data_IF_075263441720
#
_entry.id   IF_075263441720
#
_cell.length_a   1.000
_cell.length_b   1.000
_cell.length_c   1.000
_cell.angle_alpha   90.00
_cell.angle_beta   90.00
_cell.angle_gamma   90.00
#
_symmetry.space_group_name_H-M   'P 1'
#
loop_
_entity.id
_entity.type
_entity.pdbx_description
1 polymer ?
#
# COMPACT_ATOMS: atom_id res chain seq x y z
N UNK A 1 -27.96 -1.86 0.50
CA UNK A 1 -27.34 -1.56 -0.85
C UNK A 1 -26.09 -1.68 -0.86
N UNK A 2 -24.94 -0.94 -0.32
CA UNK A 2 -23.45 -1.13 -0.28
C UNK A 2 -23.32 -2.54 0.33
N UNK A 3 -23.61 -3.24 1.25
CA UNK A 3 -23.53 -4.26 1.72
C UNK A 3 -24.36 -5.62 0.66
N UNK A 4 -25.11 -5.49 -0.14
CA UNK A 4 -25.61 -6.10 -1.34
C UNK A 4 -24.60 -6.36 -2.46
N UNK A 5 -24.25 -5.10 -2.55
CA UNK A 5 -23.16 -4.93 -3.73
C UNK A 5 -21.61 -5.67 -3.42
N UNK A 6 -20.88 -6.12 -2.22
CA UNK A 6 -20.00 -6.04 -1.66
C UNK A 6 -20.31 -7.84 -1.64
N UNK A 7 -21.42 -8.24 -1.25
CA UNK A 7 -21.65 -9.63 -1.68
C UNK A 7 -22.10 -10.79 -2.80
N UNK A 8 -22.44 -9.29 -3.74
CA UNK A 8 -22.94 -9.87 -4.80
C UNK A 8 -21.74 -10.32 -6.21
N UNK A 9 -20.73 -9.73 -6.04
CA UNK A 9 -19.56 -9.52 -6.95
C UNK A 9 -18.04 -9.37 -6.58
N UNK A 10 -17.40 -9.47 -5.87
CA UNK A 10 -15.87 -9.28 -5.70
C UNK A 10 -15.20 -8.66 -7.02
N UNK A 11 -15.42 -9.66 -7.98
CA UNK A 11 -14.37 -9.20 -8.97
C UNK A 11 -14.51 -8.05 -9.36
N UNK A 12 -16.00 -7.08 -9.61
CA UNK A 12 -16.42 -5.97 -10.39
C UNK A 12 -16.37 -4.77 -9.17
N UNK A 13 -16.92 -5.01 -7.94
CA UNK A 13 -16.60 -4.27 -7.06
C UNK A 13 -16.38 -2.77 -7.57
N UNK A 14 -15.56 -2.68 -7.80
CA UNK A 14 -15.26 -1.20 -8.14
C UNK A 14 -16.67 -0.13 -9.49
N UNK A 15 -16.72 -1.22 -10.28
CA UNK A 15 -17.30 -1.11 -11.55
C UNK A 15 -18.81 -1.05 -10.98
N UNK A 16 -18.95 -1.65 -10.20
CA UNK A 16 -20.47 -1.99 -9.85
C UNK A 16 -20.84 -0.57 -8.55
N UNK A 17 -20.06 -0.76 -8.08
CA UNK A 17 -20.19 0.49 -7.22
C UNK A 17 -20.18 1.96 -7.73
N UNK A 18 -19.83 2.14 -9.25
CA UNK A 18 -19.65 3.45 -10.57
C UNK A 18 -20.77 3.56 -10.76
N UNK A 19 -20.94 2.22 -11.02
CA UNK A 19 -22.45 2.28 -11.76
C UNK A 19 -24.00 2.64 -11.65
N UNK A 20 -24.29 2.76 -9.68
CA UNK A 20 -25.07 2.68 -8.87
C UNK A 20 -25.73 4.11 -9.01
N UNK A 21 -26.43 4.35 -9.02
CA UNK A 21 -27.41 5.75 -8.47
C UNK A 21 -28.12 5.88 -7.24
N UNK A 22 -27.31 5.10 -6.62
CA UNK A 22 -27.68 5.14 -4.66
C UNK A 22 -26.74 6.10 -4.31
N UNK A 23 -27.73 6.89 -3.73
CA UNK A 23 -27.30 8.04 -3.05
C UNK A 23 -26.01 7.67 -1.94
N UNK A 24 -26.63 6.32 -1.27
CA UNK A 24 -25.87 5.78 0.09
C UNK A 24 -24.28 5.19 -0.51
N UNK A 25 -24.63 4.83 -1.86
CA UNK A 25 -22.94 4.47 -2.83
C UNK A 25 -22.04 5.81 -3.21
N UNK A 26 -22.99 6.68 -3.78
CA UNK A 26 -22.42 8.32 -3.92
C UNK A 26 -21.64 8.44 -2.51
N UNK A 27 -22.27 8.57 -1.63
CA UNK A 27 -21.97 9.16 0.03
C UNK A 27 -20.07 8.13 0.21
N UNK A 28 -20.26 6.63 0.38
CA UNK A 28 -18.89 5.93 0.36
C UNK A 28 -18.13 6.25 -0.49
N UNK A 29 -18.18 6.29 -2.26
CA UNK A 29 -17.60 6.65 -2.84
C UNK A 29 -16.41 8.18 -2.32
N UNK A 30 -17.30 8.95 -2.35
CA UNK A 30 -16.68 10.15 -2.00
C UNK A 30 -16.09 10.28 -1.01
N UNK A 31 -16.00 9.31 0.30
CA UNK A 31 -15.59 8.94 1.53
C UNK A 31 -14.16 8.28 0.92
N UNK A 32 -14.36 7.18 0.11
CA UNK A 32 -13.33 6.26 -0.66
C UNK A 32 -12.50 7.17 -1.41
N UNK A 33 -12.94 7.87 -2.45
CA UNK A 33 -11.92 8.95 -2.94
C UNK A 33 -11.21 9.80 -2.14
N UNK A 34 -11.87 10.15 -1.00
CA UNK A 34 -10.54 11.05 0.02
C UNK A 34 -9.93 10.34 0.78
N UNK A 35 -10.19 9.12 1.28
CA UNK A 35 -9.14 8.34 0.97
C UNK A 35 -8.02 7.78 0.14
N UNK A 36 -8.61 7.79 -1.30
CA UNK A 36 -7.46 7.26 -1.86
C UNK A 36 -6.64 8.61 -2.46
N UNK A 37 -7.08 9.94 -2.31
CA UNK A 37 -6.23 10.79 -2.19
C UNK A 37 -5.56 10.72 -1.21
N UNK A 38 -5.56 10.84 -0.07
CA UNK A 38 -4.53 10.82 0.62
C UNK A 38 -3.93 9.77 0.82
N UNK A 39 -4.14 8.27 1.01
CA UNK A 39 -3.23 6.93 1.30
C UNK A 39 -3.71 5.92 -0.31
N UNK A 40 -3.96 6.77 -1.31
CA UNK A 40 -3.67 5.78 -3.02
C UNK A 40 -2.08 5.25 -2.74
N UNK A 41 -1.51 6.53 -2.90
CA UNK A 41 0.23 5.95 -3.26
C UNK A 41 0.69 4.62 -2.14
N UNK A 42 -0.13 3.75 -1.22
CA UNK A 42 0.18 3.11 -0.39
C UNK A 42 -0.20 1.87 -0.98
N UNK A 43 0.69 0.54 -0.74
CA UNK A 43 -0.04 -0.92 -1.49
C UNK A 43 0.89 -2.13 -0.46
N UNK A 44 1.07 -2.89 -0.89
CA UNK A 44 1.47 -4.27 -0.54
C UNK A 44 3.15 -3.89 -0.98
N UNK A 45 3.82 -3.68 -1.73
CA UNK A 45 4.98 -3.41 -2.40
C UNK A 45 5.34 -1.81 -3.00
N UNK A 46 4.96 -0.84 -1.58
CA UNK A 46 5.05 0.33 -2.51
C UNK A 46 6.31 0.82 -2.67
N UNK A 47 7.39 -0.13 -2.09
CA UNK A 47 8.47 0.73 -3.22
C UNK A 47 9.08 0.21 -4.32
N UNK A 48 7.99 -0.54 -4.49
CA UNK A 48 8.62 -1.07 -6.02
C UNK A 48 7.54 0.22 -7.19
N UNK A 49 8.04 0.78 -8.30
CA UNK A 49 7.25 1.17 -9.09
C UNK A 49 6.45 0.59 -10.31
N UNK A 50 6.77 -1.06 -10.47
CA UNK A 50 5.70 -1.75 -10.93
C UNK A 50 4.57 -2.41 -10.45
N UNK A 51 4.95 -1.93 -9.17
CA UNK A 51 3.51 -2.41 -8.27
C UNK A 51 2.23 -1.96 -8.57
N UNK A 52 1.12 -2.70 -8.27
CA UNK A 52 -0.04 -1.64 -7.66
C UNK A 52 -0.25 -0.94 -6.60
N UNK A 53 -0.73 0.14 -6.33
CA UNK A 53 -1.61 0.76 -5.49
C UNK A 53 -2.39 1.14 -5.02
N UNK A 54 -3.09 1.59 -3.82
CA UNK A 54 -4.66 1.68 -3.84
C UNK A 54 -5.41 2.73 -4.93
N UNK A 55 -4.39 3.61 -5.12
CA UNK A 55 -5.02 4.63 -6.95
C UNK A 55 -5.03 3.72 -8.10
N UNK A 56 -4.27 3.01 -8.27
CA UNK A 56 -3.81 2.55 -9.28
C UNK A 56 -4.70 1.10 -9.34
N UNK A 57 -5.13 0.48 -8.52
CA UNK A 57 -5.90 -0.93 -8.68
C UNK A 57 -6.95 -0.54 -7.50
N UNK A 58 -7.54 0.32 -7.22
CA UNK A 58 -8.75 0.58 -6.01
C UNK A 58 -9.44 -0.99 -5.42
N UNK A 59 -9.31 -2.00 -6.00
CA UNK A 59 -10.04 -3.33 -6.16
C UNK A 59 -9.31 -3.72 -4.18
N UNK A 60 -7.88 -3.78 -4.33
CA UNK A 60 -7.10 -3.63 -3.78
C UNK A 60 -7.95 -3.12 -2.02
N UNK A 61 -7.89 -2.12 -2.01
CA UNK A 61 -8.78 -1.39 -0.66
C UNK A 61 -9.52 -1.33 -0.73
N UNK A 62 -10.68 -1.96 -1.72
CA UNK A 62 -12.36 -2.03 -1.33
C UNK A 62 -12.25 -4.16 -0.41
N UNK A 63 -11.50 -4.94 -1.25
CA UNK A 63 -11.13 -6.03 -0.80
C UNK A 63 -10.87 -6.15 0.57
N UNK A 64 -10.17 -4.91 1.23
CA UNK A 64 -9.39 -4.87 2.59
C UNK A 64 -10.46 -4.15 3.61
N UNK A 65 -11.39 -3.41 3.02
CA UNK A 65 -12.63 -3.23 3.57
C UNK A 65 -13.76 -4.29 3.85
N UNK A 66 -14.06 -5.16 2.36
CA UNK A 66 -15.04 -6.36 2.53
C UNK A 66 -14.18 -6.92 3.78
N UNK A 67 -13.10 -7.67 3.82
CA UNK A 67 -12.73 -8.44 4.80
C UNK A 67 -12.37 -7.78 6.15
N UNK A 68 -12.82 -6.63 6.34
CA UNK A 68 -12.65 -5.76 7.44
C UNK A 68 -14.21 -5.56 8.17
N UNK A 69 -15.10 -5.45 7.25
CA UNK A 69 -16.82 -5.43 7.63
C UNK A 69 -17.18 -7.02 7.73
N UNK A 70 -16.51 -7.60 7.27
CA UNK A 70 -16.64 -9.29 7.80
C UNK A 70 -16.59 -9.81 8.92
N UNK A 71 -16.16 -9.01 9.44
CA UNK A 71 -15.38 -9.89 11.09
C UNK A 71 -16.29 -9.32 11.84
N UNK A 72 -16.66 -9.58 13.06
CA UNK A 72 -17.72 -9.49 14.44
C UNK A 72 -17.30 -7.90 14.73
N UNK A 73 -18.10 -7.20 14.96
CA UNK A 73 -17.81 -5.78 15.92
C UNK A 73 -16.41 -6.28 17.43
N UNK A 74 -16.35 -7.14 17.67
CA UNK A 74 -15.24 -6.70 18.95
C UNK A 74 -14.32 -6.51 18.27
N UNK A 75 -14.29 -7.54 16.82
CA UNK A 75 -12.71 -7.50 15.76
C UNK A 75 -12.45 -6.36 15.63
N UNK A 76 -13.25 -5.19 15.42
CA UNK A 76 -13.00 -4.04 14.83
C UNK A 76 -11.75 -3.28 15.32
N UNK A 77 -10.99 -2.86 13.83
CA UNK A 77 -10.10 -2.14 14.31
C UNK A 77 -9.69 -1.20 15.14
N UNK A 78 -10.95 -0.40 14.98
CA UNK A 78 -10.97 1.10 16.05
C UNK A 78 -11.29 0.40 17.70
N UNK A 79 -12.05 -0.50 17.62
CA UNK A 79 -12.19 -1.03 19.35
C UNK A 79 -11.03 -1.61 19.97
N UNK A 80 -10.55 -2.34 18.80
CA UNK A 80 -8.83 -2.89 19.65
C UNK A 80 -7.73 -1.79 19.49
N UNK A 81 -8.17 -0.80 18.67
CA UNK A 81 -6.96 0.19 19.13
C UNK A 81 -7.73 0.64 20.02
N UNK A 82 -8.60 1.34 20.56
CA UNK A 82 -8.86 1.85 21.89
C UNK A 82 -8.30 1.19 23.06
N UNK A 83 -9.12 -0.24 22.64
CA UNK A 83 -8.49 -1.01 24.09
C UNK A 83 -7.06 -1.42 24.38
N UNK A 84 -6.00 -1.31 23.58
CA UNK A 84 -4.54 -1.48 23.66
C UNK A 84 -4.22 -0.05 23.70
N UNK A 85 -4.82 0.58 23.22
CA UNK A 85 -4.28 2.03 24.17
C UNK A 85 -4.66 2.56 25.63
N UNK A 86 -5.88 1.92 26.03
CA UNK A 86 -5.96 1.92 27.32
C UNK A 86 -5.09 0.91 28.11
N UNK A 87 -5.04 0.01 27.74
CA UNK A 87 -4.48 -1.27 28.51
C UNK A 87 -2.89 -0.91 28.14
N UNK A 88 -2.02 0.06 26.96
CA UNK A 88 -1.01 0.42 27.12
C UNK A 88 -0.90 1.75 28.20
N UNK A 89 -1.78 2.33 28.67
CA UNK A 89 -1.70 3.29 29.23
C UNK A 89 -1.61 3.39 30.46
N UNK A 90 -2.45 2.00 30.89
CA UNK A 90 -2.51 1.21 32.48
C UNK A 90 -1.23 0.83 32.91
N UNK A 91 -0.22 -0.14 32.09
CA UNK A 91 0.37 -0.62 32.34
C UNK A 91 1.88 0.66 32.25
N UNK A 92 1.56 1.49 31.28
CA UNK A 92 2.53 2.06 31.73
C UNK A 92 2.64 3.19 33.33
N UNK A 93 1.31 3.36 33.38
CA UNK A 93 1.46 4.18 34.81
C UNK A 93 1.63 2.93 36.23
N UNK A 94 1.17 1.45 35.76
CA UNK A 94 1.66 1.15 36.78
C UNK A 94 3.46 0.43 36.98
N UNK A 95 4.25 0.59 36.11
CA UNK A 95 5.43 0.25 35.95
C UNK A 95 5.88 1.91 36.44
N UNK A 96 5.48 2.74 36.26
CA UNK A 96 6.02 4.19 37.10
C UNK A 96 5.68 3.94 38.25
N UNK A 97 4.80 3.23 38.71
CA UNK A 97 4.36 2.95 39.99
C UNK A 97 5.54 2.32 40.89
N UNK A 98 6.03 1.00 40.35
CA UNK A 98 6.80 -0.03 40.79
C UNK A 98 7.99 0.70 40.89
N UNK A 99 8.58 1.37 39.78
CA UNK A 99 9.69 2.37 39.56
C UNK A 99 10.17 3.15 40.38
N UNK A 100 8.88 3.74 41.02
CA UNK A 100 8.84 4.78 42.44
C UNK A 100 9.12 3.76 43.63
N UNK A 101 8.78 2.61 43.84
CA UNK A 101 8.62 1.72 44.92
C UNK A 101 10.49 1.30 45.36
N UNK A 102 10.92 1.11 43.73
CA UNK A 102 12.75 0.93 43.80
C UNK A 102 13.43 2.07 44.07
N UNK A 103 12.86 3.38 43.89
CA UNK A 103 13.76 4.23 43.92
C UNK A 103 15.28 4.44 42.95
N UNK A 104 15.36 3.39 42.29
CA UNK A 104 16.02 3.60 40.73
C UNK A 104 16.47 4.49 40.00
N UNK A 105 16.66 5.97 39.85
CA UNK A 105 16.76 6.40 38.91
C UNK A 105 17.68 6.44 37.51
N UNK A 106 18.57 5.26 37.26
CA UNK A 106 18.93 4.51 35.96
C UNK A 106 17.71 3.98 35.33
N UNK A 107 16.70 3.20 36.43
CA UNK A 107 15.54 2.22 35.66
C UNK A 107 14.92 3.23 35.37
N UNK A 108 13.97 4.09 36.10
CA UNK A 108 13.59 4.80 35.75
C UNK A 108 13.54 5.77 34.08
N UNK A 109 15.08 6.48 34.51
CA UNK A 109 15.29 7.15 33.05
C UNK A 109 15.51 6.14 31.88
N UNK A 110 15.77 4.52 32.08
CA UNK A 110 16.02 3.99 30.76
C UNK A 110 14.09 3.66 30.41
N UNK A 111 13.39 3.42 31.41
CA UNK A 111 12.17 2.78 31.34
C UNK A 111 11.21 4.32 30.56
N UNK A 112 11.74 5.44 30.85
CA UNK A 112 11.04 6.80 30.08
C UNK A 112 11.79 7.07 28.54
N UNK A 113 13.06 6.78 28.64
CA UNK A 113 13.55 6.55 27.41
C UNK A 113 12.95 5.95 26.30
N UNK A 114 12.26 4.71 27.03
CA UNK A 114 12.10 3.44 26.04
C UNK A 114 10.45 4.24 25.48
N UNK A 115 9.40 4.74 26.90
CA UNK A 115 8.69 4.96 26.20
C UNK A 115 8.98 6.42 25.13
N UNK A 116 9.71 6.85 25.21
CA UNK A 116 9.67 7.98 24.35
C UNK A 116 10.08 7.57 23.40
N UNK A 117 11.02 6.65 22.56
CA UNK A 117 11.67 5.64 21.31
C UNK A 117 10.22 5.29 20.88
N UNK A 118 9.59 4.70 21.81
CA UNK A 118 8.18 4.14 21.09
C UNK A 118 6.86 4.97 20.38
N UNK A 119 6.84 6.04 21.54
CA UNK A 119 5.91 7.17 20.42
C UNK A 119 6.71 7.56 19.37
N UNK A 120 8.10 7.92 19.25
CA UNK A 120 8.73 8.17 18.22
C UNK A 120 8.47 7.23 17.09
N UNK A 121 7.71 6.45 17.08
CA UNK A 121 7.75 4.63 15.94
C UNK A 121 6.52 5.80 15.43
N UNK A 122 5.41 6.63 16.04
CA UNK A 122 4.38 7.33 15.14
C UNK A 122 4.91 7.76 14.25
N UNK A 123 6.01 8.81 14.43
CA UNK A 123 6.58 9.14 12.95
C UNK A 123 7.18 8.72 11.94
N UNK A 124 7.32 6.89 11.93
CA UNK A 124 7.64 6.25 11.14
C UNK A 124 6.57 6.23 10.10
N UNK A 125 5.32 5.72 10.29
CA UNK A 125 4.28 5.55 9.53
C UNK A 125 3.83 6.61 9.05
N UNK A 126 3.95 8.08 9.28
CA UNK A 126 3.93 8.82 8.51
C UNK A 126 5.17 9.58 7.93
N UNK A 127 6.30 9.57 8.16
CA UNK A 127 7.47 9.98 7.47
C UNK A 127 7.23 8.75 6.04
N UNK A 128 7.19 7.52 6.13
CA UNK A 128 6.86 6.86 5.38
C UNK A 128 5.85 7.09 4.35
N UNK A 129 4.96 7.48 4.65
CA UNK A 129 3.71 7.83 3.57
C UNK A 129 4.02 9.66 3.27
N UNK A 130 5.22 10.09 3.66
CA UNK A 130 5.44 11.45 3.27
C UNK A 130 6.16 10.95 1.79
N UNK A 131 7.28 9.74 2.18
CA UNK A 131 8.20 9.26 1.19
C UNK A 131 7.52 8.30 0.08
N UNK A 132 6.59 7.84 0.62
CA UNK A 132 5.91 6.98 -1.08
C UNK A 132 5.54 7.64 -1.80
N UNK A 133 4.45 8.85 -1.43
CA UNK A 133 3.50 10.17 -2.00
C UNK A 133 4.31 10.54 -4.02
N UNK A 134 6.06 11.10 -3.51
CA UNK A 134 6.68 11.38 -4.40
C UNK A 134 7.27 10.48 -5.49
N UNK A 135 7.59 8.83 -4.64
CA UNK A 135 7.90 7.65 -5.90
C UNK A 135 6.35 7.60 -6.51
N UNK A 136 5.17 7.64 -5.48
CA UNK A 136 4.23 7.56 -6.67
C UNK A 136 3.57 8.36 -7.55
N UNK A 137 4.01 9.16 -7.49
CA UNK A 137 4.24 10.22 -8.74
C UNK A 137 5.06 9.97 -9.71
N UNK A 138 5.83 9.49 -9.58
CA UNK A 138 7.07 8.70 -10.33
C UNK A 138 6.29 7.59 -10.89
N UNK A 139 5.83 6.76 -10.16
CA UNK A 139 4.87 5.15 -10.91
C UNK A 139 4.36 5.89 -12.45
N UNK A 140 3.65 6.76 -11.49
CA UNK A 140 2.56 7.42 -12.37
C UNK A 140 2.76 7.81 -13.77
N UNK A 141 3.57 8.78 -13.77
CA UNK A 141 4.43 9.36 -14.76
C UNK A 141 4.79 8.04 -15.70
N UNK A 142 5.41 7.13 -15.54
CA UNK A 142 6.44 5.73 -16.07
C UNK A 142 5.10 5.01 -16.39
N UNK A 143 4.17 5.03 -15.52
CA UNK A 143 2.73 3.78 -16.13
C UNK A 143 2.12 4.84 -17.34
N UNK A 144 2.11 5.76 -17.50
CA UNK A 144 1.31 7.47 -18.26
C UNK A 144 2.01 6.74 -19.33
N UNK A 145 3.56 6.72 -19.65
CA UNK A 145 4.55 6.70 -20.65
C UNK A 145 3.96 4.81 -21.18
N UNK A 146 4.24 4.28 -20.17
CA UNK A 146 4.10 2.54 -20.95
C UNK A 146 2.68 2.83 -21.54
N UNK A 147 1.49 3.29 -21.19
CA UNK A 147 0.15 3.38 -21.99
C UNK A 147 -0.13 3.91 -22.79
N UNK A 148 0.40 5.42 -23.28
CA UNK A 148 1.23 5.87 -24.35
C UNK A 148 1.78 4.99 -25.43
N UNK A 149 2.89 4.47 -25.00
CA UNK A 149 3.73 3.53 -25.78
C UNK A 149 2.35 2.08 -26.44
N UNK A 150 1.33 1.49 -25.13
CA UNK A 150 1.08 0.65 -25.89
C UNK A 150 0.27 0.80 -26.70
N UNK A 151 -0.63 2.00 -26.34
CA UNK A 151 -1.59 2.37 -27.37
C UNK A 151 -1.62 2.54 -28.91
N UNK A 152 0.41 3.45 -29.49
CA UNK A 152 0.90 2.92 -30.55
C UNK A 152 1.58 1.99 -30.75
N UNK A 153 1.50 0.34 -30.52
CA UNK A 153 1.79 -0.75 -30.54
C UNK A 153 3.50 -0.48 -30.39
N UNK A 154 4.18 0.38 -29.97
CA UNK A 154 5.60 0.29 -29.84
C UNK A 154 5.52 -1.03 -28.59
N UNK A 155 4.91 -0.74 -27.15
CA UNK A 155 4.87 -2.39 -26.38
C UNK A 155 3.47 -2.93 -26.65
N UNK A 156 3.84 -4.23 -26.26
CA UNK A 156 2.63 -5.17 -26.21
C UNK A 156 1.36 -4.64 -24.75
N UNK A 157 1.92 -4.25 -23.85
CA UNK A 157 1.55 -3.92 -23.03
C UNK A 157 1.85 -2.98 -22.11
N UNK A 158 1.03 -1.76 -21.48
CA UNK A 158 1.93 -0.32 -20.70
C UNK A 158 2.81 -0.82 -19.77
N UNK A 159 2.59 -2.09 -18.77
CA UNK A 159 3.86 -2.88 -17.86
C UNK A 159 5.03 -3.10 -19.09
N UNK A 160 4.75 -3.36 -19.51
CA UNK A 160 6.38 -3.76 -20.58
C UNK A 160 7.36 -2.45 -19.88
N UNK A 161 7.22 -0.92 -19.86
CA UNK A 161 7.77 -0.11 -19.64
C UNK A 161 8.72 0.09 -18.62
N UNK A 162 8.34 -1.06 -17.38
CA UNK A 162 8.87 -1.23 -16.05
C UNK A 162 10.18 -1.83 -16.19
N UNK A 163 10.57 -2.87 -17.21
CA UNK A 163 11.77 -3.09 -17.55
C UNK A 163 12.98 -2.71 -18.36
N UNK A 164 12.13 -1.05 -18.38
CA UNK A 164 13.47 -0.75 -18.87
C UNK A 164 14.45 -0.10 -17.57
N UNK A 165 15.83 -0.40 -17.54
CA UNK A 165 16.58 0.73 -17.09
C UNK A 165 16.46 1.95 -16.94
N UNK A 166 17.28 2.69 -15.67
CA UNK A 166 17.34 4.31 -15.87
C UNK A 166 18.52 4.72 -16.45
N UNK A 167 19.55 4.06 -17.18
CA UNK A 167 20.29 4.51 -18.45
C UNK A 167 19.79 4.19 -19.67
N UNK A 168 18.74 3.40 -19.70
CA UNK A 168 17.88 3.46 -20.89
C UNK A 168 16.83 4.17 -21.22
N UNK A 169 16.45 4.95 -20.61
CA UNK A 169 15.16 5.70 -20.16
C UNK A 169 15.42 7.18 -21.45
N UNK A 170 16.80 7.46 -21.41
CA UNK A 170 16.63 8.79 -22.40
C UNK A 170 16.41 8.17 -23.97
N UNK A 171 17.82 7.54 -24.12
CA UNK A 171 17.24 6.33 -25.91
C UNK A 171 15.97 5.86 -25.66
N UNK A 172 15.60 5.22 -25.41
CA UNK A 172 13.90 5.04 -25.20
C UNK A 172 13.38 6.09 -25.57
N UNK A 173 13.16 7.03 -25.33
CA UNK A 173 12.04 8.70 -25.14
C UNK A 173 12.73 8.98 -27.07
N UNK A 174 14.31 9.13 -26.89
CA UNK A 174 14.20 9.11 -28.58
C UNK A 174 14.27 8.22 -29.97
N UNK A 175 14.20 6.67 -29.51
CA UNK A 175 13.57 5.75 -30.36
C UNK A 175 13.14 4.87 -29.60
N UNK A 176 12.36 4.69 -29.56
CA UNK A 176 11.25 3.82 -28.52
C UNK A 176 11.23 2.55 -29.04
N UNK A 177 11.18 2.39 -30.76
CA UNK A 177 11.01 1.12 -31.44
C UNK A 177 11.95 0.31 -31.53
N UNK A 178 13.57 0.66 -31.13
CA UNK A 178 14.75 0.12 -31.05
C UNK A 178 14.70 -0.97 -29.74
N UNK A 179 13.53 -0.95 -28.72
CA UNK A 179 13.24 -1.26 -27.49
C UNK A 179 12.04 -2.36 -27.54
N UNK A 180 11.16 -2.54 -28.44
CA UNK A 180 9.99 -3.26 -28.77
C UNK A 180 10.28 -4.73 -28.37
N UNK A 181 11.63 -5.93 -28.53
CA UNK A 181 11.86 -6.61 -28.35
C UNK A 181 12.85 -7.15 -27.50
N UNK A 182 13.41 -6.13 -26.79
CA UNK A 182 14.11 -6.27 -25.88
C UNK A 182 13.30 -6.35 -24.84
N UNK A 183 12.81 -5.21 -24.51
CA UNK A 183 11.30 -5.02 -23.19
C UNK A 183 10.28 -6.54 -23.41
N UNK A 184 9.62 -6.43 -24.60
CA UNK A 184 8.90 -7.95 -24.70
C UNK A 184 9.86 -9.09 -23.96
N UNK A 185 10.97 -9.58 -24.13
CA UNK A 185 11.78 -10.39 -23.60
C UNK A 185 11.71 -10.32 -22.22
N UNK A 186 12.54 -8.97 -22.00
CA UNK A 186 12.81 -8.97 -20.62
C UNK A 186 11.18 -9.50 -19.70
N UNK A 187 10.33 -8.77 -20.00
CA UNK A 187 8.69 -9.44 -19.75
C UNK A 187 8.58 -10.28 -19.52
N UNK A 188 8.59 -11.03 -20.41
CA UNK A 188 8.53 -12.50 -20.70
C UNK A 188 9.12 -13.26 -19.27
N UNK A 189 10.57 -12.85 -19.42
CA UNK A 189 10.80 -13.53 -18.41
C UNK A 189 10.93 -12.74 -17.11
N UNK A 190 10.72 -11.66 -16.38
CA UNK A 190 10.34 -11.58 -15.42
C UNK A 190 9.04 -12.49 -14.71
N UNK A 191 7.81 -12.09 -15.71
CA UNK A 191 6.87 -13.19 -15.47
C UNK A 191 6.55 -14.62 -15.12
N UNK A 192 8.16 -15.22 -15.91
CA UNK A 192 8.30 -16.86 -15.50
C UNK A 192 9.09 -16.88 -14.11
N UNK A 193 9.53 -15.68 -14.09
CA UNK A 193 10.22 -16.05 -12.34
C UNK A 193 8.95 -15.81 -11.32
N UNK A 194 7.85 -15.61 -11.44
CA UNK A 194 6.50 -15.60 -10.16
C UNK A 194 6.12 -16.96 -10.58
N UNK A 195 6.68 -18.43 -11.34
CA UNK A 195 6.19 -19.43 -11.21
C UNK A 195 7.19 -20.57 -10.69
N UNK A 196 7.99 -19.77 -10.22
CA UNK A 196 9.28 -19.86 -9.61
C UNK A 196 8.90 -20.00 -7.74
N UNK A 197 9.25 -21.04 -6.90
CA UNK A 197 9.16 -21.32 -5.29
C UNK A 197 11.05 -21.31 -5.31
N UNK A 198 11.19 -19.62 -4.60
CA UNK A 198 12.65 -19.22 -4.21
C UNK A 198 13.24 -20.45 -2.74
N UNK A 199 14.04 -20.62 -2.64
CA UNK A 199 13.96 -21.67 -1.24
C UNK A 199 14.58 -21.00 -0.36
N UNK A 200 14.03 -21.16 1.00
CA UNK A 200 14.04 -20.49 1.69
C UNK A 200 15.62 -20.36 2.72
N UNK A 201 16.34 -21.32 1.88
CA UNK A 201 17.58 -20.44 2.46
C UNK A 201 18.54 -20.48 1.40
N UNK A 202 19.33 -19.42 0.87
CA UNK A 202 20.12 -19.76 -0.17
C UNK A 202 21.89 -20.26 0.56
N UNK A 203 22.26 -21.06 0.03
CA UNK A 203 23.76 -21.53 0.37
C UNK A 203 24.71 -21.23 -0.44
N UNK A 204 25.71 -20.63 -0.16
CA UNK A 204 26.70 -20.63 -0.61
C UNK A 204 27.65 -21.32 -1.43
#
# INVERSE_FOLDING_TARGET
IISEIFDSHPKSLSDELNESDSVEVARFLDTFNEFVYEYGSRGANEWELSSETWETDPSIALKAIDQVRSQNDDRSPIIAAERLGRERKNLIEEVRGKLKEIANDELTGTFEGAITAANMMIFRERSKTTLVKPLHESRMTIRELGRRHAETGVLDSAEQIFMLLDEELETFIENPDSFTEMLAKRHENWKALWDLEPPFFIRD
#
